data_IF_538918618080
#
_entry.id   IF_538918618080
#
_cell.length_a   1.000
_cell.length_b   1.000
_cell.length_c   1.000
_cell.angle_alpha   90.00
_cell.angle_beta   90.00
_cell.angle_gamma   90.00
#
_symmetry.space_group_name_H-M   'P 1'
#
loop_
_entity.id
_entity.type
_entity.pdbx_description
1 polymer ?
#
# COMPACT_ATOMS: atom_id res chain seq x y z
N UNK A 1 40.82 -16.99 -29.54
CA UNK A 1 40.18 -15.84 -29.00
C UNK A 1 38.90 -15.62 -29.77
N UNK A 2 38.09 -15.16 -28.59
CA UNK A 2 36.57 -14.38 -28.88
C UNK A 2 35.71 -15.51 -28.66
N UNK A 3 35.21 -16.52 -27.82
CA UNK A 3 34.52 -17.14 -27.89
C UNK A 3 33.53 -16.90 -26.50
N UNK A 4 34.02 -16.18 -25.38
CA UNK A 4 33.33 -15.76 -24.25
C UNK A 4 32.72 -14.26 -24.21
N UNK A 5 31.69 -14.06 -25.14
CA UNK A 5 30.93 -12.49 -24.47
C UNK A 5 29.20 -12.79 -24.77
N UNK A 6 29.12 -13.93 -25.00
CA UNK A 6 27.51 -14.34 -25.48
C UNK A 6 26.80 -14.64 -24.12
N UNK A 7 27.28 -14.20 -22.82
CA UNK A 7 26.80 -14.98 -21.47
C UNK A 7 26.32 -13.84 -20.49
N UNK A 8 26.89 -12.57 -21.00
CA UNK A 8 27.04 -11.56 -19.82
C UNK A 8 25.54 -10.79 -20.12
N UNK A 9 25.09 -10.41 -21.07
CA UNK A 9 23.29 -9.50 -21.54
C UNK A 9 22.32 -10.17 -21.19
N UNK A 10 22.30 -11.53 -20.84
CA UNK A 10 20.96 -12.39 -20.17
C UNK A 10 20.52 -11.82 -18.93
N UNK A 11 21.22 -10.57 -17.70
CA UNK A 11 20.14 -9.99 -17.29
C UNK A 11 18.93 -9.58 -17.32
N UNK A 12 18.10 -10.29 -17.98
CA UNK A 12 16.54 -10.19 -18.34
C UNK A 12 16.04 -9.37 -17.09
N UNK A 13 15.97 -8.32 -17.17
CA UNK A 13 15.88 -7.19 -16.26
C UNK A 13 14.45 -7.75 -16.74
N UNK A 14 13.16 -8.22 -15.75
CA UNK A 14 11.93 -8.51 -16.43
C UNK A 14 11.59 -7.21 -16.10
N UNK A 15 11.03 -6.86 -17.52
CA UNK A 15 9.97 -5.73 -17.82
C UNK A 15 8.62 -5.54 -17.36
N UNK A 16 8.89 -5.60 -16.32
CA UNK A 16 7.15 -5.59 -15.45
C UNK A 16 6.26 -4.52 -16.79
N UNK A 17 5.24 -5.49 -17.24
CA UNK A 17 4.78 -4.59 -18.33
C UNK A 17 3.24 -3.44 -17.64
N UNK A 18 3.11 -2.61 -18.57
CA UNK A 18 2.30 -1.58 -18.47
C UNK A 18 0.61 -2.64 -17.26
N UNK A 19 0.59 -3.78 -18.29
CA UNK A 19 -0.70 -4.75 -17.51
C UNK A 19 -0.67 -5.25 -16.07
N UNK A 20 0.87 -5.67 -15.74
CA UNK A 20 1.15 -5.42 -14.33
C UNK A 20 1.23 -4.17 -13.17
N UNK A 21 1.39 -3.31 -13.80
CA UNK A 21 0.99 -2.21 -13.04
C UNK A 21 0.15 -1.26 -12.98
N UNK A 22 -0.94 -2.07 -13.92
CA UNK A 22 -2.38 -1.73 -13.41
C UNK A 22 -3.28 -2.82 -12.89
N UNK A 23 -2.53 -4.09 -12.63
CA UNK A 23 -2.86 -5.15 -11.56
C UNK A 23 -2.42 -4.94 -10.57
N UNK A 24 -1.20 -4.34 -10.13
CA UNK A 24 -0.77 -3.42 -8.80
C UNK A 24 -1.84 -2.38 -8.59
N UNK A 25 -1.96 -1.94 -9.25
CA UNK A 25 -2.90 -0.41 -9.09
C UNK A 25 -4.61 -1.00 -8.45
N UNK A 26 -4.56 -1.58 -9.08
CA UNK A 26 -6.23 -2.36 -8.97
C UNK A 26 -5.95 -3.28 -7.59
N UNK A 27 -5.58 -4.21 -7.51
CA UNK A 27 -5.21 -4.83 -6.01
C UNK A 27 -5.01 -4.04 -4.81
N UNK A 28 -4.54 -2.96 -5.10
CA UNK A 28 -4.36 -1.60 -3.94
C UNK A 28 -5.05 -1.09 -3.69
N UNK A 29 -5.87 -0.60 -4.93
CA UNK A 29 -7.34 -0.11 -4.63
C UNK A 29 -8.10 -0.81 -3.93
N UNK A 30 -8.53 -2.27 -4.36
CA UNK A 30 -9.31 -3.17 -4.45
C UNK A 30 -9.52 -3.78 -2.14
N UNK A 31 -7.91 -4.01 -2.31
CA UNK A 31 -7.72 -4.05 -0.63
C UNK A 31 -7.93 -2.96 0.32
N UNK A 32 -7.16 -1.40 -0.29
CA UNK A 32 -7.70 -0.78 0.40
C UNK A 32 -9.49 -0.10 0.67
N UNK A 33 -10.18 -0.47 0.31
CA UNK A 33 -11.41 -0.45 0.40
C UNK A 33 -11.78 -1.89 1.24
N UNK A 34 -11.57 -2.98 1.39
CA UNK A 34 -11.67 -4.07 1.94
C UNK A 34 -11.39 -3.79 3.35
N UNK A 35 -10.27 -2.88 3.42
CA UNK A 35 -9.72 -2.69 4.36
C UNK A 35 -10.86 -1.53 5.31
N UNK A 36 -11.35 -0.50 4.69
CA UNK A 36 -12.29 0.40 5.32
C UNK A 36 -13.61 -0.70 5.56
N UNK A 37 -13.82 -1.14 4.93
CA UNK A 37 -14.92 -2.00 5.00
C UNK A 37 -15.50 -3.14 6.06
N UNK A 38 -13.54 -3.50 6.46
CA UNK A 38 -13.56 -4.30 7.88
C UNK A 38 -13.56 -3.53 8.98
N UNK A 39 -12.44 -2.25 8.64
CA UNK A 39 -12.38 -1.30 9.67
C UNK A 39 -14.07 -0.99 10.34
N UNK A 40 -15.15 -0.45 9.68
CA UNK A 40 -16.45 -0.01 9.88
C UNK A 40 -17.08 -0.75 10.48
N UNK A 41 -16.62 -2.36 9.88
CA UNK A 41 -17.48 -3.68 10.25
C UNK A 41 -17.13 -3.61 11.87
N UNK A 42 -15.93 -3.38 11.94
CA UNK A 42 -15.39 -3.81 13.62
C UNK A 42 -16.11 -2.83 14.44
N UNK A 43 -15.28 -1.90 14.03
CA UNK A 43 -16.31 -0.84 15.31
C UNK A 43 -17.56 -0.31 15.47
N UNK A 44 -18.34 -0.88 14.18
CA UNK A 44 -19.73 -1.15 14.37
C UNK A 44 -19.97 -2.27 14.99
N UNK A 45 -19.32 -2.72 15.71
CA UNK A 45 -19.49 -4.08 16.60
C UNK A 45 -18.97 -3.84 17.91
N UNK A 46 -18.28 -2.73 18.13
CA UNK A 46 -17.94 -2.34 19.45
C UNK A 46 -16.52 -2.80 19.69
N UNK A 47 -15.35 -2.78 18.36
CA UNK A 47 -14.22 -2.72 18.36
C UNK A 47 -13.62 -1.65 18.44
N UNK A 48 -12.49 -1.14 19.30
CA UNK A 48 -11.92 0.10 19.39
C UNK A 48 -10.78 -0.01 18.48
N UNK A 49 -11.13 1.46 17.16
CA UNK A 49 -10.10 1.58 16.62
C UNK A 49 -8.90 2.11 17.08
N UNK A 50 -7.46 1.52 17.08
CA UNK A 50 -6.36 1.76 17.45
C UNK A 50 -5.56 2.87 16.88
N UNK A 51 -6.12 2.50 15.38
CA UNK A 51 -5.30 3.96 14.87
C UNK A 51 -5.73 5.10 15.04
N UNK A 52 -5.16 6.38 15.68
CA UNK A 52 -5.33 7.75 16.22
C UNK A 52 -6.09 8.41 15.09
N UNK A 53 -5.27 8.16 13.99
CA UNK A 53 -5.75 9.12 12.84
C UNK A 53 -7.12 8.80 12.37
N UNK A 54 -7.24 7.19 12.45
CA UNK A 54 -8.65 6.77 11.93
C UNK A 54 -9.49 6.75 12.92
N UNK A 55 -9.21 7.06 14.27
CA UNK A 55 -10.08 7.08 15.47
C UNK A 55 -10.33 8.75 15.25
N UNK A 56 -9.91 9.41 15.13
CA UNK A 56 -10.52 10.72 14.99
C UNK A 56 -11.16 10.84 13.64
N UNK A 57 -11.16 10.47 12.45
CA UNK A 57 -11.62 10.28 11.55
C UNK A 57 -12.96 9.68 11.65
N UNK A 58 -13.28 8.68 12.51
CA UNK A 58 -14.57 8.09 12.26
C UNK A 58 -14.87 8.82 13.80
N UNK A 59 -14.25 9.47 14.47
CA UNK A 59 -14.70 10.71 15.31
C UNK A 59 -15.86 11.80 14.87
N UNK A 60 -15.47 12.09 13.53
CA UNK A 60 -16.24 12.90 12.75
C UNK A 60 -17.29 12.62 12.03
N UNK A 61 -17.32 11.29 11.67
CA UNK A 61 -18.34 10.18 10.92
C UNK A 61 -17.75 9.32 9.96
N UNK A 62 -18.45 8.51 9.53
CA UNK A 62 -17.50 7.35 8.55
C UNK A 62 -17.25 7.79 7.59
N UNK A 63 -18.12 9.23 6.64
CA UNK A 63 -17.85 9.78 5.49
C UNK A 63 -16.43 10.48 5.33
N UNK A 64 -15.78 10.98 6.47
CA UNK A 64 -14.35 11.11 6.31
C UNK A 64 -13.78 10.31 6.46
N UNK A 65 -14.03 9.25 7.49
CA UNK A 65 -12.77 8.12 7.45
C UNK A 65 -12.65 7.04 5.36
N UNK A 66 -13.64 7.30 5.24
CA UNK A 66 -14.30 6.72 3.74
C UNK A 66 -13.28 7.89 2.94
N UNK A 67 -13.55 9.42 2.78
CA UNK A 67 -12.75 10.28 2.04
C UNK A 67 -11.53 10.42 1.92
N UNK A 68 -10.98 10.28 3.55
CA UNK A 68 -9.28 9.89 3.96
C UNK A 68 -8.97 8.70 3.21
N UNK A 69 -9.64 8.02 3.08
CA UNK A 69 -9.00 6.36 2.31
C UNK A 69 -9.01 6.48 1.02
N UNK A 70 -10.32 7.01 0.08
CA UNK A 70 -10.07 7.72 -0.71
C UNK A 70 -8.80 8.50 -1.55
N UNK A 71 -8.55 9.36 -0.64
CA UNK A 71 -7.88 10.29 -1.41
C UNK A 71 -6.28 9.98 -1.10
N UNK A 72 -6.12 9.18 -0.24
CA UNK A 72 -4.82 8.61 -0.04
C UNK A 72 -4.69 7.45 -0.93
N UNK A 73 -5.60 6.82 -1.33
CA UNK A 73 -5.32 5.50 -2.09
C UNK A 73 -5.57 6.20 -3.41
N UNK A 74 -5.91 6.98 -3.45
CA UNK A 74 -6.17 8.06 -5.08
C UNK A 74 -4.35 8.45 -5.10
N UNK A 75 -3.95 8.86 -4.17
CA UNK A 75 -2.94 9.60 -4.33
C UNK A 75 -1.61 8.75 -4.53
N UNK A 76 -1.59 7.49 -4.01
CA UNK A 76 -0.22 6.31 -3.95
C UNK A 76 -0.57 5.82 -5.31
N UNK A 77 -2.31 5.55 -5.54
CA UNK A 77 -2.10 4.97 -7.33
C UNK A 77 -1.77 5.67 -8.03
N UNK A 78 -1.72 7.02 -8.30
CA UNK A 78 -1.26 8.33 -8.78
C UNK A 78 0.25 8.05 -9.21
N UNK A 79 1.11 8.35 -7.84
CA UNK A 79 2.30 8.02 -7.35
C UNK A 79 2.81 6.86 -8.21
N UNK A 80 2.30 5.74 -7.88
CA UNK A 80 2.97 4.45 -8.52
C UNK A 80 2.49 4.53 -10.11
N UNK A 81 1.47 5.29 -10.57
CA UNK A 81 1.24 4.94 -12.14
C UNK A 81 1.77 6.07 -12.92
N UNK A 82 2.99 7.38 -12.02
CA UNK A 82 3.48 8.47 -12.22
C UNK A 82 5.07 7.60 -12.66
N UNK A 83 5.18 7.05 -10.89
CA UNK A 83 6.31 6.74 -10.75
C UNK A 83 6.94 5.35 -11.32
N UNK A 84 6.23 4.67 -11.83
CA UNK A 84 6.23 3.34 -12.93
C UNK A 84 7.53 3.44 -13.98
N UNK A 85 7.72 5.02 -14.47
CA UNK A 85 9.01 5.52 -15.36
C UNK A 85 9.90 5.68 -14.89
N UNK A 86 9.95 6.22 -13.66
CA UNK A 86 11.40 6.93 -12.81
C UNK A 86 12.01 5.79 -11.39
N UNK A 87 12.96 4.90 -11.89
CA UNK A 87 13.87 4.16 -10.74
C UNK A 87 13.96 4.46 -9.54
N UNK A 88 14.09 6.07 -9.36
CA UNK A 88 14.24 6.21 -8.06
C UNK A 88 12.26 6.23 -7.19
N UNK A 89 11.85 6.65 -8.06
CA UNK A 89 10.38 6.82 -7.30
C UNK A 89 9.63 5.38 -6.90
N UNK A 90 9.82 3.97 -7.95
CA UNK A 90 10.02 2.77 -7.40
C UNK A 90 10.46 2.31 -6.08
N UNK A 91 11.84 2.92 -5.67
CA UNK A 91 12.42 2.99 -4.31
C UNK A 91 12.10 3.55 -3.41
N UNK A 92 11.47 5.18 -3.51
CA UNK A 92 10.78 5.63 -2.73
C UNK A 92 9.31 5.07 -2.41
N UNK A 93 8.53 4.38 -3.39
CA UNK A 93 7.44 4.16 -3.06
C UNK A 93 7.40 2.64 -2.23
N UNK A 94 8.56 1.78 -2.57
CA UNK A 94 8.84 0.28 -2.22
C UNK A 94 9.37 0.83 -0.48
N UNK A 95 10.26 1.53 -0.27
CA UNK A 95 10.43 2.30 1.18
C UNK A 95 9.39 2.31 2.28
N UNK A 96 8.02 3.31 1.26
CA UNK A 96 7.48 3.68 1.89
C UNK A 96 6.17 2.93 2.45
N UNK A 97 6.49 1.65 1.46
CA UNK A 97 5.33 1.01 1.92
C UNK A 97 5.62 -0.18 3.21
N UNK A 98 7.03 -0.12 2.65
CA UNK A 98 7.79 -1.08 3.76
C UNK A 98 7.87 -0.29 4.97
N UNK A 99 7.61 0.51 5.01
CA UNK A 99 7.56 1.95 6.46
C UNK A 99 6.42 1.65 7.04
N UNK A 100 5.53 1.61 6.18
CA UNK A 100 4.07 1.58 6.08
C UNK A 100 3.39 -0.02 7.05
N UNK A 101 3.97 -0.97 6.15
CA UNK A 101 3.82 -2.17 6.69
C UNK A 101 4.49 -2.37 8.21
N UNK A 102 5.63 -1.79 8.29
CA UNK A 102 6.23 -1.76 9.43
C UNK A 102 5.08 -1.16 10.71
N UNK A 103 5.13 -0.18 10.27
CA UNK A 103 4.07 0.74 11.57
C UNK A 103 2.97 -0.71 11.74
N UNK A 104 2.22 -1.43 10.61
CA UNK A 104 1.02 -1.93 11.15
C UNK A 104 1.44 -3.08 11.26
N UNK A 105 2.42 -3.83 11.56
CA UNK A 105 2.90 -4.82 11.98
C UNK A 105 3.34 -4.17 13.44
N UNK A 106 4.17 -2.91 14.13
CA UNK A 106 3.79 -2.88 15.34
C UNK A 106 2.81 -2.48 16.00
N UNK A 107 1.47 -1.65 15.05
CA UNK A 107 0.39 -1.89 15.74
C UNK A 107 -0.20 -2.96 16.17
N UNK A 108 -0.42 -4.09 15.04
CA UNK A 108 -0.87 -5.62 15.73
C UNK A 108 -0.20 -6.33 16.41
N UNK A 109 0.85 -5.84 16.91
CA UNK A 109 1.91 -6.69 17.77
C UNK A 109 1.79 -5.88 19.12
N UNK A 110 1.09 -4.33 19.29
CA UNK A 110 0.74 -3.66 20.65
C UNK A 110 -0.47 -4.04 20.94
N UNK A 111 -1.29 -4.20 19.57
CA UNK A 111 -2.87 -4.79 19.91
C UNK A 111 -2.78 -6.28 20.87
N UNK A 112 -1.78 -7.19 20.34
CA UNK A 112 -1.43 -8.56 20.75
C UNK A 112 -0.96 -8.53 22.38
N UNK A 113 -0.34 -7.40 22.75
CA UNK A 113 0.34 -7.34 23.93
C UNK A 113 -0.48 -7.01 25.05
N UNK A 114 -1.46 -5.88 24.59
CA UNK A 114 -2.25 -5.23 25.33
C UNK A 114 -3.91 -5.96 25.40
N UNK A 115 -4.12 -6.72 24.96
CA UNK A 115 -5.19 -7.95 25.26
C UNK A 115 -4.83 -9.38 26.26
#
# INVERSE_FOLDING_TARGET
MASSLSSTTALAGSQISDRDWALVVMWFVALNVLDLGLTLHLVDRGAVEMNPVMAALLDGGWGWAAAFKLVTSAGVAAGLWVGRRHLLVRRTGIAFLILLAAITVYQVVDVWVAA
#
